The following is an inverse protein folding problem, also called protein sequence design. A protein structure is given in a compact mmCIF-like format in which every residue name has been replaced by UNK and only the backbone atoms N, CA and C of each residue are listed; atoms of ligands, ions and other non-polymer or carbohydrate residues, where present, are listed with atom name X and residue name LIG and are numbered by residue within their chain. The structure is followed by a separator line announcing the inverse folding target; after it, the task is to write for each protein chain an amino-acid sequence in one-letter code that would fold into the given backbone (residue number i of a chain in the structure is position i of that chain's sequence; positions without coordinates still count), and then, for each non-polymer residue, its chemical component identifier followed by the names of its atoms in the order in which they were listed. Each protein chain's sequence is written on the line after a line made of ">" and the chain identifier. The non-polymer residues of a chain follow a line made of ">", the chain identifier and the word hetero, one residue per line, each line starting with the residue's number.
data_IF_903424209450
#
_entry.id   IF_903424209450
#
_cell.length_a   1.000
_cell.length_b   1.000
_cell.length_c   1.000
_cell.angle_alpha   90.00
_cell.angle_beta   90.00
_cell.angle_gamma   90.00
#
_symmetry.space_group_name_H-M   'P 1'
#
loop_
_entity.id
_entity.type
_entity.pdbx_description
1 polymer ?
#
# COMPACT_ATOMS: atom_id res chain seq x y z
N UNK A 1 -2.45 -17.53 -13.39
CA UNK A 1 -2.71 -18.05 -12.15
C UNK A 1 -2.04 -17.79 -10.91
N UNK A 2 -2.29 -17.21 -9.96
CA UNK A 2 -2.36 -17.12 -8.72
C UNK A 2 -1.87 -18.10 -7.73
N UNK A 3 -0.77 -18.60 -7.85
CA UNK A 3 -0.43 -19.94 -6.49
C UNK A 3 -0.93 -19.39 -5.07
N UNK A 4 -1.84 -20.35 -4.76
CA UNK A 4 -2.44 -20.21 -3.12
C UNK A 4 -0.64 -20.23 -1.98
N UNK A 5 -1.34 -18.75 -1.41
CA UNK A 5 -0.39 -18.02 -0.62
C UNK A 5 0.82 -17.41 -1.32
N UNK A 6 0.71 -16.99 -2.56
CA UNK A 6 1.98 -15.49 -3.20
C UNK A 6 1.38 -14.09 -2.86
N UNK A 7 1.48 -13.79 -2.34
CA UNK A 7 1.41 -12.10 -2.24
C UNK A 7 1.84 -11.46 -3.27
N UNK A 8 1.60 -10.47 -4.04
CA UNK A 8 2.45 -10.24 -4.57
C UNK A 8 2.61 -8.43 -4.11
N UNK A 9 4.43 -8.70 -3.45
CA UNK A 9 4.23 -6.71 -3.26
C UNK A 9 4.57 -5.87 -4.00
N UNK A 10 4.01 -4.82 -3.78
CA UNK A 10 4.75 -3.39 -5.11
C UNK A 10 4.89 -2.31 -4.23
N UNK A 11 6.20 -1.81 -4.58
CA UNK A 11 6.89 -0.45 -3.81
C UNK A 11 6.04 0.59 -4.66
N UNK A 12 5.65 1.58 -4.17
CA UNK A 12 5.71 2.84 -4.45
C UNK A 12 6.11 4.24 -4.33
N UNK A 13 6.83 4.93 -4.45
CA UNK A 13 7.34 6.43 -4.55
C UNK A 13 6.26 7.53 -4.58
N UNK A 14 5.83 7.75 -3.46
CA UNK A 14 4.44 8.72 -3.14
C UNK A 14 4.67 9.95 -4.10
N UNK A 15 5.95 10.56 -3.99
CA UNK A 15 6.61 11.78 -4.79
C UNK A 15 6.20 12.34 -5.84
N UNK A 16 6.77 10.87 -6.48
CA UNK A 16 6.62 10.53 -7.92
C UNK A 16 5.44 10.29 -8.59
N UNK A 17 4.66 9.88 -7.72
CA UNK A 17 3.27 9.20 -7.66
C UNK A 17 2.39 9.74 -7.49
N UNK A 18 1.95 11.27 -6.83
CA UNK A 18 1.01 12.01 -6.48
C UNK A 18 -0.60 12.01 -6.60
N UNK A 19 -0.91 11.58 -7.47
CA UNK A 19 -2.02 11.41 -8.04
C UNK A 19 -2.57 9.95 -7.44
N UNK A 20 -1.78 9.23 -7.43
CA UNK A 20 -2.01 7.36 -6.46
C UNK A 20 -1.98 8.09 -5.24
N UNK A 21 -1.35 8.06 -5.04
CA UNK A 21 -1.11 8.89 -2.94
C UNK A 21 -2.28 9.98 -2.78
N UNK A 22 -2.75 10.39 -3.65
CA UNK A 22 -4.18 11.16 -3.61
C UNK A 22 -5.74 10.27 -3.78
N UNK A 23 -5.46 9.69 -4.71
CA UNK A 23 -6.63 8.68 -4.86
C UNK A 23 -6.37 7.52 -4.02
N UNK A 24 -5.65 6.93 -3.58
CA UNK A 24 -5.62 6.90 -2.29
C UNK A 24 -5.44 6.77 -0.59
N UNK A 25 -5.70 7.75 -0.44
CA UNK A 25 -5.79 8.58 0.67
C UNK A 25 -4.38 8.81 1.30
N UNK A 26 -3.10 8.69 1.21
CA UNK A 26 -1.85 8.39 1.87
C UNK A 26 -1.49 9.79 1.84
N UNK A 27 -1.47 10.58 3.63
CA UNK A 27 -1.12 11.25 4.59
C UNK A 27 0.28 11.24 5.01
N UNK A 28 0.39 9.98 5.03
CA UNK A 28 1.98 9.67 5.95
C UNK A 28 2.81 8.53 5.27
N UNK A 29 3.93 8.15 5.38
CA UNK A 29 5.00 7.60 5.13
C UNK A 29 5.60 7.08 6.50
N UNK A 30 6.05 5.65 6.80
CA UNK A 30 5.86 5.16 5.68
C UNK A 30 3.83 4.08 6.10
N UNK A 31 3.38 4.10 4.51
CA UNK A 31 1.84 3.45 4.80
C UNK A 31 1.90 2.20 3.85
N UNK A 32 1.32 0.68 4.53
CA UNK A 32 0.80 -0.21 4.14
C UNK A 32 -0.53 -0.09 3.31
N UNK A 33 -1.10 -1.10 1.97
CA UNK A 33 -2.17 -1.16 1.68
C UNK A 33 -2.10 -2.77 1.42
N UNK A 34 -3.17 -3.66 2.01
CA UNK A 34 -3.25 -4.93 1.38
C UNK A 34 -4.36 -4.36 0.14
N UNK A 35 -4.33 -4.98 -1.12
CA UNK A 35 -5.22 -5.18 -1.89
C UNK A 35 -5.85 -6.59 -1.85
N UNK A 36 -7.35 -6.77 -1.57
CA UNK A 36 -8.29 -8.00 -1.98
C UNK A 36 -8.92 -8.19 -3.11
N UNK A 37 -9.12 -8.90 -4.21
CA UNK A 37 -9.81 -8.43 -5.63
C UNK A 37 -9.45 -7.40 -6.30
N UNK A 38 -8.64 -6.66 -5.79
CA UNK A 38 -8.96 -4.92 -7.13
C UNK A 38 -8.78 -4.32 -5.57
N UNK A 39 -9.86 -4.48 -4.60
CA UNK A 39 -10.45 -3.48 -3.94
C UNK A 39 -9.10 -3.25 -2.83
N UNK A 40 -9.21 -2.43 -1.50
CA UNK A 40 -8.45 -1.84 -0.48
C UNK A 40 -9.13 -2.94 0.31
N UNK A 41 -8.52 -3.48 0.50
CA UNK A 41 -9.08 -4.57 1.75
C UNK A 41 -8.73 -4.07 3.25
N UNK A 42 -6.92 -3.06 3.27
CA UNK A 42 -6.72 -2.46 4.83
C UNK A 42 -5.43 -1.70 4.41
N UNK A 43 -5.52 -0.85 5.53
CA UNK A 43 -4.70 0.15 5.17
C UNK A 43 -4.07 0.51 6.67
N UNK A 44 -2.63 0.66 6.83
CA UNK A 44 -1.65 0.89 7.42
C UNK A 44 -1.34 1.87 7.40
N UNK A 45 -1.62 3.35 8.20
CA UNK A 45 -0.97 4.57 8.11
C UNK A 45 0.00 5.00 8.93
N UNK A 46 1.09 5.45 8.68
CA UNK A 46 2.12 5.78 9.90
C UNK A 46 2.67 5.15 10.42
N UNK A 47 3.16 3.69 9.74
CA UNK A 47 3.83 2.42 10.37
C UNK A 47 5.47 2.80 11.23
N UNK A 48 5.18 3.21 12.85
CA UNK A 48 6.60 3.77 13.20
C UNK A 48 7.11 2.45 12.73
N UNK A 49 8.13 2.29 12.55
CA UNK A 49 9.36 1.37 12.68
C UNK A 49 9.77 0.95 14.26
N UNK A 50 9.76 -0.07 14.64
CA UNK A 50 10.23 -0.82 15.62
C UNK A 50 11.66 -1.01 15.62
N UNK A 51 11.79 -0.13 16.29
CA UNK A 51 13.30 0.05 17.36
C UNK A 51 13.87 -1.63 17.76
#
# INVERSE_FOLDING_TARGET
>A
MLTPGKIKVGKVDTDSNRDISMKLGISAIPTLILFKGGEVAKKFVGLQQKT
#
